data_IF_970457909568
#
_entry.id   IF_970457909568
#
_cell.length_a   1.000
_cell.length_b   1.000
_cell.length_c   1.000
_cell.angle_alpha   90.00
_cell.angle_beta   90.00
_cell.angle_gamma   90.00
#
_symmetry.space_group_name_H-M   'P 1'
#
loop_
_entity.id
_entity.type
_entity.pdbx_description
1 polymer ?
#
# COMPACT_ATOMS: atom_id res chain seq x y z
N UNK A 1 -10.11 -22.10 3.62
CA UNK A 1 -8.55 -22.05 3.00
C UNK A 1 -7.87 -21.08 2.89
N UNK A 2 -8.76 -19.79 3.09
CA UNK A 2 -7.70 -18.54 3.81
C UNK A 2 -6.56 -18.53 5.65
N UNK A 3 -7.81 -19.46 6.12
CA UNK A 3 -7.06 -19.40 7.05
C UNK A 3 -5.80 -20.16 7.70
N UNK A 4 -5.93 -21.53 6.70
CA UNK A 4 -5.14 -22.20 6.56
C UNK A 4 -3.94 -22.21 5.80
N UNK A 5 -3.85 -21.33 4.40
CA UNK A 5 -3.11 -20.45 4.16
C UNK A 5 -2.19 -19.11 5.15
N UNK A 6 -3.01 -18.66 5.82
CA UNK A 6 -2.62 -17.63 7.04
C UNK A 6 -1.39 -18.56 8.00
N UNK A 7 -2.26 -19.68 8.65
CA UNK A 7 -1.44 -20.68 9.29
C UNK A 7 -0.01 -21.09 8.73
N UNK A 8 -0.07 -21.45 7.69
CA UNK A 8 1.44 -22.03 6.73
C UNK A 8 1.99 -20.98 6.35
N UNK A 9 1.59 -19.73 6.15
CA UNK A 9 2.62 -18.37 6.09
C UNK A 9 3.70 -18.22 7.62
N UNK A 10 2.61 -17.64 8.53
CA UNK A 10 2.59 -17.01 9.48
C UNK A 10 3.42 -17.84 10.63
N UNK A 11 3.40 -19.31 10.63
CA UNK A 11 3.99 -20.50 11.67
C UNK A 11 4.85 -20.79 10.65
N UNK A 12 5.05 -21.04 9.28
CA UNK A 12 6.09 -21.44 8.38
C UNK A 12 7.48 -20.26 8.26
N UNK A 13 7.34 -19.28 8.35
CA UNK A 13 8.44 -17.75 8.42
C UNK A 13 8.76 -17.82 10.30
N UNK A 14 8.43 -18.40 11.11
CA UNK A 14 8.60 -17.86 12.52
C UNK A 14 10.17 -18.21 12.63
N UNK A 15 10.61 -16.95 12.29
CA UNK A 15 12.14 -16.87 12.75
C UNK A 15 12.36 -15.81 13.04
N UNK A 16 13.14 -15.74 14.30
CA UNK A 16 14.08 -13.91 14.61
C UNK A 16 14.08 -12.92 13.42
N UNK A 17 15.10 -13.12 12.66
CA UNK A 17 15.47 -12.15 11.79
C UNK A 17 14.28 -12.49 10.94
N UNK A 18 13.62 -12.55 10.43
CA UNK A 18 12.29 -12.97 9.40
C UNK A 18 10.97 -11.83 10.19
N UNK A 19 11.20 -12.61 11.46
CA UNK A 19 10.29 -11.05 12.21
C UNK A 19 10.38 -10.24 12.15
N UNK A 20 11.98 -9.84 12.83
CA UNK A 20 12.75 -8.74 13.15
C UNK A 20 12.80 -7.55 11.56
N UNK A 21 12.81 -8.44 10.24
CA UNK A 21 12.64 -7.54 9.18
C UNK A 21 11.04 -7.35 8.86
N UNK A 22 10.39 -8.16 9.01
CA UNK A 22 8.79 -8.15 8.66
C UNK A 22 8.27 -6.86 9.33
N UNK A 23 8.60 -6.77 10.74
CA UNK A 23 8.25 -5.48 11.45
C UNK A 23 8.90 -4.23 11.32
N UNK A 24 10.01 -4.44 10.83
CA UNK A 24 10.34 -3.35 10.10
C UNK A 24 9.96 -2.71 8.58
N UNK A 25 9.59 -3.78 7.78
CA UNK A 25 9.14 -4.04 6.56
C UNK A 25 7.75 -3.28 6.28
N UNK A 26 7.03 -3.42 7.78
CA UNK A 26 5.60 -3.03 8.09
C UNK A 26 5.65 -1.69 8.87
N UNK A 27 6.20 -1.31 9.20
CA UNK A 27 6.64 0.08 10.17
C UNK A 27 6.85 1.41 8.99
N UNK A 28 5.92 2.15 9.33
CA UNK A 28 5.78 3.61 8.66
C UNK A 28 7.13 4.31 8.70
N UNK A 29 7.82 4.34 9.93
CA UNK A 29 8.68 5.57 9.97
C UNK A 29 9.79 4.64 9.44
N UNK A 30 10.08 3.63 9.06
CA UNK A 30 11.37 2.80 8.40
C UNK A 30 11.11 3.36 7.02
N UNK A 31 10.09 4.04 6.56
CA UNK A 31 9.87 4.27 4.92
C UNK A 31 9.78 6.08 4.88
N UNK A 32 9.97 6.38 5.95
CA UNK A 32 10.01 7.69 5.75
C UNK A 32 11.03 8.57 4.89
N UNK A 33 11.98 8.13 5.53
CA UNK A 33 13.28 8.65 4.69
C UNK A 33 13.82 8.26 3.36
N UNK A 34 13.43 6.91 2.86
CA UNK A 34 13.51 6.21 1.62
C UNK A 34 12.11 6.97 0.70
N UNK A 35 11.41 7.31 1.29
CA UNK A 35 10.42 7.95 0.27
C UNK A 35 10.63 9.36 -0.08
N UNK A 36 10.92 10.27 0.98
CA UNK A 36 11.07 11.65 0.73
C UNK A 36 12.44 11.63 -0.39
N UNK A 37 13.50 10.73 0.04
CA UNK A 37 14.21 10.25 -1.04
C UNK A 37 14.16 10.54 -2.82
N UNK A 38 12.82 9.48 -2.38
CA UNK A 38 12.19 9.40 -3.26
C UNK A 38 11.83 10.24 -4.52
N UNK A 39 10.78 10.93 -3.36
CA UNK A 39 9.86 12.18 -3.70
C UNK A 39 11.17 13.26 -4.26
N UNK A 40 11.81 13.55 -3.69
CA UNK A 40 13.09 14.13 -4.32
C UNK A 40 13.68 14.11 -5.49
N UNK A 41 14.45 13.18 -5.74
CA UNK A 41 14.49 12.71 -6.68
C UNK A 41 13.89 12.39 -8.08
N UNK A 42 12.24 11.90 -7.90
CA UNK A 42 11.62 12.18 -9.10
C UNK A 42 11.34 13.69 -9.49
N UNK A 43 11.45 14.56 -8.41
CA UNK A 43 11.29 16.11 -8.67
C UNK A 43 12.56 16.86 -9.66
N UNK A 44 13.86 15.87 -9.35
CA UNK A 44 14.94 16.65 -9.63
C UNK A 44 15.04 15.38 -11.67
N UNK A 45 14.75 14.78 -11.38
CA UNK A 45 15.04 13.88 -12.91
C UNK A 45 13.79 14.64 -14.17
N UNK A 46 12.85 14.84 -13.10
CA UNK A 46 11.87 15.55 -14.37
C UNK A 46 10.65 15.99 -12.97
N UNK A 47 11.00 17.22 -13.24
CA UNK A 47 10.10 18.08 -12.45
C UNK A 47 8.24 18.08 -12.82
N UNK A 48 8.34 17.53 -13.62
CA UNK A 48 6.30 17.79 -14.28
C UNK A 48 6.04 16.56 -13.64
N UNK A 49 6.76 15.53 -14.04
CA UNK A 49 6.13 14.26 -13.48
C UNK A 49 6.85 13.80 -12.57
N UNK A 50 7.65 14.54 -11.68
CA UNK A 50 7.85 13.85 -10.45
C UNK A 50 6.84 14.72 -9.31
N UNK A 51 5.44 15.99 -9.80
CA UNK A 51 4.76 16.78 -9.30
C UNK A 51 3.26 15.92 -9.40
N UNK A 52 3.43 15.28 -10.62
CA UNK A 52 2.25 14.35 -11.04
C UNK A 52 2.40 12.89 -10.35
N UNK A 53 3.32 12.60 -9.96
CA UNK A 53 3.15 11.23 -9.34
C UNK A 53 3.43 11.68 -8.06
N UNK A 54 3.72 12.40 -7.22
CA UNK A 54 3.71 12.67 -5.87
C UNK A 54 2.03 13.26 -5.75
N UNK A 55 1.15 13.62 -6.98
CA UNK A 55 -0.03 14.64 -6.27
C UNK A 55 -0.63 13.50 -6.41
N UNK A 56 -0.44 12.28 -7.43
CA UNK A 56 -1.61 10.91 -7.76
C UNK A 56 -1.39 10.22 -6.70
N UNK A 57 0.39 10.08 -5.85
CA UNK A 57 0.19 9.07 -4.61
C UNK A 57 -0.37 9.63 -3.67
N UNK A 58 -0.19 10.53 -3.11
CA UNK A 58 -1.21 11.84 -2.06
C UNK A 58 -2.13 11.44 -2.17
N UNK A 59 -2.63 11.85 -3.36
CA UNK A 59 -4.68 11.54 -3.59
C UNK A 59 -4.95 10.10 -3.57
N UNK A 60 -4.23 9.21 -3.98
CA UNK A 60 -5.08 7.71 -3.76
C UNK A 60 -4.81 7.50 -2.99
N UNK A 61 -3.58 7.93 -1.81
CA UNK A 61 -3.76 7.22 -0.55
C UNK A 61 -4.52 8.26 0.56
N UNK A 62 -4.63 9.37 -0.03
CA UNK A 62 -5.72 10.38 0.76
C UNK A 62 -7.08 10.01 0.45
N UNK A 63 -7.45 8.98 -0.33
CA UNK A 63 -8.92 8.51 -0.57
C UNK A 63 -8.74 7.26 -0.43
N UNK A 64 -7.38 6.21 -0.79
CA UNK A 64 -7.92 4.89 -0.19
C UNK A 64 -7.95 4.66 1.06
N UNK A 65 -7.00 4.99 2.11
CA UNK A 65 -7.04 5.21 3.15
C UNK A 65 -8.62 4.86 4.26
N UNK A 66 -8.86 6.38 4.12
CA UNK A 66 -10.42 6.73 4.67
C UNK A 66 -11.70 5.61 4.34
N UNK A 67 -11.39 5.67 3.25
CA UNK A 67 -12.73 5.09 1.75
C UNK A 67 -12.34 3.70 2.61
N UNK A 68 -11.07 2.79 2.56
CA UNK A 68 -11.06 1.75 3.06
C UNK A 68 -11.49 1.71 4.74
N UNK A 69 -11.18 2.41 5.37
CA UNK A 69 -11.07 2.22 6.97
C UNK A 69 -12.38 2.74 7.18
N UNK A 70 -13.09 3.61 6.94
CA UNK A 70 -14.61 3.82 7.18
C UNK A 70 -15.91 3.32 6.56
N UNK A 71 -15.47 2.86 5.79
CA UNK A 71 -16.62 2.12 4.64
C UNK A 71 -16.35 0.27 4.56
N UNK A 72 -15.11 0.61 3.81
CA UNK A 72 -14.56 -1.13 3.50
C UNK A 72 -15.01 -2.00 4.84
N UNK A 73 -14.01 -1.35 5.74
CA UNK A 73 -14.05 -2.60 6.80
C UNK A 73 -15.16 -3.04 7.65
N UNK A 74 -16.08 -1.54 7.89
CA UNK A 74 -16.90 -1.76 8.59
C UNK A 74 -18.58 -2.78 7.73
N UNK A 75 -18.31 -2.58 6.09
CA UNK A 75 -18.86 -3.25 5.39
C UNK A 75 -18.83 -4.86 5.69
N UNK A 76 -17.27 -5.38 5.69
CA UNK A 76 -17.36 -6.71 5.75
C UNK A 76 -17.16 -7.20 7.23
N UNK A 77 -16.90 -5.98 7.90
CA UNK A 77 -16.61 -6.68 9.34
C UNK A 77 -15.79 -7.66 9.98
N UNK A 78 -15.17 -8.09 8.94
CA UNK A 78 -14.23 -9.29 9.26
C UNK A 78 -13.33 -9.15 10.38
N UNK A 79 -13.44 -9.90 11.36
CA UNK A 79 -11.88 -10.12 12.32
C UNK A 79 -10.87 -9.87 12.38
N UNK A 80 -10.14 -10.11 12.96
CA UNK A 80 -8.33 -10.27 12.57
C UNK A 80 -8.24 -11.60 13.22
N UNK A 81 -6.94 -12.37 12.40
CA UNK A 81 -6.59 -13.16 13.15
C UNK A 81 -5.88 -13.20 14.90
N UNK A 82 -5.16 -12.24 14.83
CA UNK A 82 -4.58 -11.75 16.11
C UNK A 82 -5.65 -11.55 17.34
N UNK A 83 -6.94 -11.61 16.64
CA UNK A 83 -8.23 -11.57 17.74
C UNK A 83 -8.98 -12.63 17.64
N UNK A 84 -9.20 -13.63 16.40
CA UNK A 84 -9.95 -14.79 16.32
C UNK A 84 -8.76 -16.40 16.63
N UNK A 85 -7.56 -15.95 16.20
CA UNK A 85 -7.33 -17.13 16.19
C UNK A 85 -6.49 -17.25 17.59
N UNK A 86 -5.63 -18.73 17.86
CA UNK A 86 -5.25 -19.08 19.00
C UNK A 86 -4.29 -19.20 18.05
N UNK A 87 -2.96 -19.65 19.18
CA UNK A 87 -1.33 -20.50 18.73
C UNK A 87 -1.04 -19.56 17.08
N UNK A 88 -0.84 -18.47 17.23
CA UNK A 88 -0.33 -17.97 16.09
C UNK A 88 0.96 -16.88 16.72
N UNK A 89 1.87 -16.35 15.63
CA UNK A 89 2.80 -15.41 15.50
C UNK A 89 2.53 -14.24 15.73
N UNK A 90 2.25 -13.31 16.77
CA UNK A 90 1.62 -11.77 16.73
C UNK A 90 2.81 -10.56 16.94
N UNK A 91 3.06 -10.57 16.33
CA UNK A 91 4.91 -9.63 16.22
C UNK A 91 4.38 -7.90 16.24
N UNK A 92 3.30 -7.69 16.05
CA UNK A 92 2.80 -6.44 16.54
C UNK A 92 1.39 -5.83 17.41
N UNK A 93 1.17 -4.88 17.59
CA UNK A 93 0.00 -4.86 18.67
C UNK A 93 -1.08 -5.19 17.63
N UNK A 94 -2.31 -5.88 18.08
CA UNK A 94 -3.58 -6.01 17.11
C UNK A 94 -4.33 -4.99 17.57
N UNK A 95 -4.48 -3.99 16.35
CA UNK A 95 -5.96 -3.10 16.91
C UNK A 95 -6.80 -3.38 16.12
N UNK A 96 -7.45 -2.64 17.50
CA UNK A 96 -9.57 -3.34 17.70
C UNK A 96 -10.11 -2.30 16.73
N UNK A 97 -10.09 -3.17 15.55
CA UNK A 97 -10.66 -2.92 14.08
C UNK A 97 -10.80 -4.08 13.07
N UNK A 98 -11.39 -3.53 11.87
CA UNK A 98 -10.98 -5.33 11.33
C UNK A 98 -10.57 -5.35 10.41
N UNK A 99 -10.51 -6.73 9.91
CA UNK A 99 -9.25 -7.00 9.21
C UNK A 99 -8.93 -6.56 7.60
N UNK A 100 -10.55 -6.98 6.48
CA UNK A 100 -10.31 -7.17 5.89
C UNK A 100 -11.15 -5.41 4.90
N UNK A 101 -10.34 -4.78 4.15
CA UNK A 101 -9.13 -5.47 3.19
C UNK A 101 -7.90 -4.61 3.68
N UNK A 102 -6.79 -4.83 4.35
CA UNK A 102 -5.76 -4.41 4.66
C UNK A 102 -5.30 -2.77 3.92
N UNK A 103 -5.71 -1.96 5.09
CA UNK A 103 -5.32 -0.60 4.92
C UNK A 103 -3.49 -0.40 4.29
N UNK A 104 -2.72 -0.77 4.89
CA UNK A 104 -1.48 -1.31 4.64
C UNK A 104 -1.03 -1.79 2.74
N UNK A 105 -1.80 -2.60 2.57
CA UNK A 105 -1.62 -3.03 1.16
C UNK A 105 -2.35 -2.46 0.49
N UNK A 106 -3.61 -1.39 0.72
CA UNK A 106 -4.21 -0.47 -0.04
C UNK A 106 -3.13 0.68 -0.27
N UNK A 107 -2.74 0.69 0.55
CA UNK A 107 -1.54 2.24 0.38
C UNK A 107 -0.49 2.09 -0.13
N UNK A 108 0.48 1.46 -0.10
CA UNK A 108 1.84 1.06 -0.33
C UNK A 108 1.40 0.47 -2.11
N UNK A 109 0.38 -0.14 -2.67
CA UNK A 109 -0.10 -0.67 -3.54
C UNK A 109 -0.98 0.78 -4.49
N UNK A 110 -0.98 1.26 -3.72
CA UNK A 110 -1.74 2.50 -4.58
C UNK A 110 -0.43 3.66 -4.82
N UNK A 111 0.69 3.79 -3.87
CA UNK A 111 1.94 4.64 -4.18
C UNK A 111 2.14 3.51 -5.60
N UNK A 112 2.47 2.51 -5.69
CA UNK A 112 3.17 1.80 -6.70
C UNK A 112 2.51 1.98 -7.90
N UNK A 113 1.11 2.29 -7.52
CA UNK A 113 0.43 2.01 -9.00
C UNK A 113 0.38 3.57 -9.46
N UNK A 114 0.26 4.60 -8.46
CA UNK A 114 0.17 5.80 -9.20
C UNK A 114 1.68 6.41 -9.46
N UNK A 115 3.00 5.95 -8.91
CA UNK A 115 4.15 6.69 -9.41
C UNK A 115 5.01 5.67 -10.68
N UNK A 116 4.56 4.31 -10.63
CA UNK A 116 4.75 3.08 -11.58
C UNK A 116 4.15 3.58 -13.13
N UNK A 117 2.79 4.31 -12.89
CA UNK A 117 2.19 4.93 -13.90
C UNK A 117 2.25 6.49 -14.41
N UNK A 118 3.67 6.71 -13.92
CA UNK A 118 4.21 8.14 -14.76
C UNK A 118 6.03 7.68 -14.38
N UNK A 119 6.56 6.59 -13.76
CA UNK A 119 7.81 6.47 -13.84
C UNK A 119 8.00 4.94 -13.97
N UNK A 120 7.48 4.25 -15.04
CA UNK A 120 7.61 3.04 -15.58
C UNK A 120 8.62 2.13 -14.87
N UNK A 121 10.12 2.71 -15.37
CA UNK A 121 11.39 1.92 -14.66
C UNK A 121 11.33 1.76 -12.82
N UNK A 122 10.60 2.78 -12.81
CA UNK A 122 10.61 2.69 -11.16
C UNK A 122 9.57 1.36 -10.03
N UNK A 123 8.80 0.74 -11.29
CA UNK A 123 8.02 -0.76 -10.68
C UNK A 123 8.99 -1.73 -10.61
N UNK A 124 9.90 -1.94 -10.91
CA UNK A 124 11.42 -2.77 -11.11
C UNK A 124 11.38 -2.91 -9.34
N UNK A 125 11.96 -1.92 -8.45
CA UNK A 125 11.93 -1.37 -7.66
C UNK A 125 10.22 -1.67 -6.45
N UNK A 126 9.24 -0.58 -6.54
CA UNK A 126 8.45 -0.47 -5.86
C UNK A 126 7.38 -1.68 -6.10
N UNK A 127 7.46 -2.44 -6.64
CA UNK A 127 6.54 -3.53 -6.63
C UNK A 127 6.67 -5.00 -5.68
N UNK A 128 8.19 -4.88 -5.82
CA UNK A 128 8.70 -5.87 -4.77
C UNK A 128 8.45 -5.48 -3.33
N UNK A 129 8.82 -4.24 -3.35
CA UNK A 129 8.92 -3.46 -1.93
C UNK A 129 7.25 -3.69 -1.67
N UNK A 130 6.21 -2.89 -2.11
CA UNK A 130 4.89 -3.47 -2.54
C UNK A 130 4.26 -4.97 -1.60
N UNK A 131 4.72 -5.26 -2.46
CA UNK A 131 4.80 -6.82 -2.28
C UNK A 131 5.13 -7.03 -1.45
N UNK A 132 6.19 -7.02 -0.46
CA UNK A 132 6.96 -7.30 0.45
C UNK A 132 6.16 -6.91 1.67
N UNK A 133 5.45 -5.55 1.97
CA UNK A 133 4.54 -4.70 2.61
C UNK A 133 3.37 -5.72 2.75
N UNK A 134 2.88 -5.66 1.76
CA UNK A 134 1.59 -7.15 1.72
C UNK A 134 1.75 -8.21 2.57
N UNK A 135 2.74 -9.41 2.09
CA UNK A 135 3.22 -10.18 2.91
C UNK A 135 3.67 -10.20 4.33
N UNK A 136 4.02 -8.74 4.84
CA UNK A 136 4.56 -8.60 6.16
C UNK A 136 3.70 -8.60 6.65
N UNK A 137 2.59 -8.05 6.61
CA UNK A 137 1.15 -8.37 7.50
C UNK A 137 0.42 -9.49 7.53
N UNK A 138 0.83 -10.18 6.59
CA UNK A 138 0.45 -12.03 7.18
C UNK A 138 1.23 -12.61 8.10
N UNK A 139 2.39 -12.39 7.47
CA UNK A 139 3.78 -12.76 9.01
C UNK A 139 3.44 -12.14 10.22
N UNK A 140 3.33 -10.90 10.51
CA UNK A 140 3.00 -10.55 11.69
C UNK A 140 1.81 -10.64 12.23
N UNK A 141 0.59 -11.23 11.63
CA UNK A 141 -0.39 -12.13 12.45
C UNK A 141 -1.61 -11.18 12.29
N UNK A 142 -1.57 -9.78 11.76
CA UNK A 142 -2.58 -8.90 11.74
C UNK A 142 -3.69 -9.00 10.54
N UNK A 143 -3.24 -9.68 9.48
CA UNK A 143 -4.11 -9.68 8.19
C UNK A 143 -4.08 -11.31 8.08
N UNK A 144 -5.28 -11.37 7.05
CA UNK A 144 -5.59 -12.59 5.95
C UNK A 144 -4.71 -12.45 4.58
N UNK A 145 -4.29 -13.60 4.39
CA UNK A 145 -3.89 -13.35 2.88
C UNK A 145 -4.44 -12.94 1.81
N UNK A 146 -5.86 -12.87 1.93
CA UNK A 146 -7.28 -12.10 0.73
C UNK A 146 -7.00 -10.57 1.55
N UNK A 147 -7.17 -10.52 2.80
CA UNK A 147 -7.06 -8.88 3.11
C UNK A 147 -6.02 -8.17 2.68
N UNK A 148 -4.61 -8.96 1.99
CA UNK A 148 -3.69 -7.89 1.22
C UNK A 148 -3.69 -8.58 -0.25
N UNK A 149 -4.12 -9.14 -0.55
CA UNK A 149 -4.47 -9.61 -1.70
C UNK A 149 -5.59 -8.62 -2.88
N UNK A 150 -6.24 -8.29 -2.07
CA UNK A 150 -7.93 -7.60 -2.49
C UNK A 150 -7.14 -6.26 -2.28
N UNK A 151 -6.78 -6.10 -0.91
CA UNK A 151 -6.06 -4.67 -0.65
C UNK A 151 -5.13 -3.75 -1.42
N UNK A 152 -4.28 -5.00 -2.07
CA UNK A 152 -3.17 -4.33 -3.00
C UNK A 152 -3.71 -4.11 -4.44
N UNK A 153 -5.07 -5.40 -4.96
CA UNK A 153 -5.38 -5.23 -6.12
C UNK A 153 -6.19 -3.88 -6.47
N UNK A 154 -6.92 -3.26 -5.04
CA UNK A 154 -7.91 -2.31 -5.09
C UNK A 154 -6.85 -0.72 -5.25
N UNK A 155 -5.30 -0.86 -4.48
CA UNK A 155 -4.87 0.02 -4.34
C UNK A 155 -3.96 0.24 -5.48
N UNK A 156 -3.74 -0.76 -6.42
CA UNK A 156 -3.16 -0.66 -7.91
C UNK A 156 -3.85 0.18 -9.11
N UNK A 157 -5.35 -0.24 -8.50
CA UNK A 157 -6.45 0.10 -9.44
C UNK A 157 -6.67 1.51 -8.96
N UNK A 158 -6.49 2.29 -7.85
CA UNK A 158 -7.10 3.71 -7.24
C UNK A 158 -5.63 4.66 -7.70
N UNK A 159 -4.35 4.12 -7.85
CA UNK A 159 -3.15 4.68 -8.01
C UNK A 159 -2.92 4.92 -9.42
N UNK A 160 -3.39 4.06 -10.51
CA UNK A 160 -3.42 4.25 -11.47
C UNK A 160 -4.73 4.90 -12.15
N UNK A 161 -5.92 4.45 -11.59
CA UNK A 161 -6.77 5.69 -11.92
C UNK A 161 -6.86 7.09 -11.43
N UNK A 162 -6.03 7.34 -10.63
CA UNK A 162 -5.80 8.71 -9.53
C UNK A 162 -4.84 9.46 -11.13
N UNK A 163 -3.52 8.61 -10.75
CA UNK A 163 -2.49 8.96 -11.74
C UNK A 163 -2.77 9.24 -13.02
N UNK A 164 -3.70 8.81 -13.72
CA UNK A 164 -4.30 9.39 -15.21
C UNK A 164 -5.35 10.26 -14.90
N UNK A 165 -6.36 10.54 -13.90
CA UNK A 165 -6.88 11.59 -13.88
C UNK A 165 -6.06 12.79 -13.45
N UNK A 166 -5.07 12.95 -13.15
CA UNK A 166 -4.33 13.86 -12.44
C UNK A 166 -3.16 14.40 -13.60
N UNK A 167 -2.74 13.47 -14.31
CA UNK A 167 -1.96 13.80 -16.07
C UNK A 167 -2.94 14.30 -16.53
N UNK A 168 -4.14 13.74 -17.03
CA UNK A 168 -5.42 15.00 -18.03
C UNK A 168 -5.33 16.25 -17.36
N UNK A 169 -5.81 16.18 -16.10
CA UNK A 169 -6.26 17.11 -15.45
C UNK A 169 -4.50 18.68 -15.39
N UNK A 170 -3.90 18.31 -15.53
CA UNK A 170 -2.12 19.04 -15.22
C UNK A 170 -1.97 18.91 -17.04
N UNK A 171 -2.10 18.40 -17.99
CA UNK A 171 -2.44 18.20 -19.18
C UNK A 171 -3.15 19.05 -20.09
N UNK A 172 -4.36 19.71 -19.83
CA UNK A 172 -5.23 19.95 -20.52
C UNK A 172 -5.49 21.23 -20.15
N UNK A 173 -4.36 22.11 -18.68
CA UNK A 173 -4.05 23.42 -18.41
C UNK A 173 -3.36 23.71 -19.67
N UNK A 174 -2.53 23.30 -20.36
CA UNK A 174 -2.20 24.00 -21.95
C UNK A 174 -2.91 24.73 -22.41
N UNK A 175 -4.02 24.28 -22.49
CA UNK A 175 -4.94 24.53 -23.88
C UNK A 175 -5.92 25.86 -23.80
N UNK A 176 -5.65 26.43 -22.82
CA UNK A 176 -6.86 27.48 -21.93
C UNK A 176 -6.17 28.89 -22.05
N UNK A 177 -4.38 28.76 -22.17
CA UNK A 177 -3.45 29.91 -22.18
C UNK A 177 -2.97 30.43 -23.26
N UNK A 178 -3.80 29.75 -24.43
CA UNK A 178 -3.44 30.18 -25.90
C UNK A 178 -5.17 30.60 -26.70
N UNK A 179 -6.16 30.82 -25.78
CA UNK A 179 -7.18 31.73 -26.05
C UNK A 179 -7.58 32.69 -25.05
N UNK A 180 -7.14 33.50 -24.38
CA UNK A 180 -7.07 34.93 -23.87
C UNK A 180 -5.71 35.57 -24.69
#
# INVERSE_FOLDING_TARGET
MDEALFRAINSGLDHPVIGWLMVRVTTFSTWVLPLILLLIGMVLVDRRRGIIAIAAASLAVGIGDPFTFYALKSFFARARPCIELENINVLVGCVDSYSFPSNHAVNSMAVVGAIGSVFRPLLWVLLPIGLLVCLSRVVVGVHYPMDVIVGGAFGICLGVGVAMAVKKMMGDSKVENIAK
#
